data_IF_106730042183
#
_entry.id   IF_106730042183
#
_cell.length_a   1.000
_cell.length_b   1.000
_cell.length_c   1.000
_cell.angle_alpha   90.00
_cell.angle_beta   90.00
_cell.angle_gamma   90.00
#
_symmetry.space_group_name_H-M   'P 1'
#
loop_
_entity.id
_entity.type
_entity.pdbx_description
1 polymer ?
#
# COMPACT_ATOMS: atom_id res chain seq x y z
N UNK A 1 -7.44 -15.97 10.77
CA UNK A 1 -8.15 -15.34 11.58
C UNK A 1 -8.05 -13.50 11.31
N UNK A 2 -6.37 -13.27 11.55
CA UNK A 2 -6.35 -11.51 11.30
C UNK A 2 -7.38 -10.83 10.35
N UNK A 3 -6.88 -10.99 9.17
CA UNK A 3 -7.34 -10.48 8.12
C UNK A 3 -8.75 -10.51 7.80
N UNK A 4 -9.35 -11.48 7.94
CA UNK A 4 -11.02 -11.51 8.06
C UNK A 4 -11.56 -10.45 8.94
N UNK A 5 -10.87 -10.44 10.54
CA UNK A 5 -11.58 -9.58 11.33
C UNK A 5 -11.35 -8.35 10.98
N UNK A 6 -10.34 -8.27 10.14
CA UNK A 6 -9.95 -6.70 9.35
C UNK A 6 -10.97 -6.05 8.58
N UNK A 7 -11.65 -7.41 7.55
CA UNK A 7 -12.93 -6.60 6.82
C UNK A 7 -13.80 -6.12 7.80
N UNK A 8 -14.36 -7.30 8.87
CA UNK A 8 -15.49 -6.81 9.81
C UNK A 8 -15.56 -5.51 9.93
N UNK A 9 -14.28 -4.52 10.71
CA UNK A 9 -13.50 -3.40 11.36
C UNK A 9 -14.03 -2.44 10.13
N UNK A 10 -13.53 -2.59 9.01
CA UNK A 10 -13.37 -2.29 7.73
C UNK A 10 -15.02 -1.86 7.50
N UNK A 11 -15.64 -2.67 7.67
CA UNK A 11 -17.51 -2.75 7.05
C UNK A 11 -18.23 -2.19 8.50
N UNK A 12 -17.75 -1.78 9.21
CA UNK A 12 -17.99 -1.07 10.84
C UNK A 12 -17.48 0.31 10.22
N UNK A 13 -16.64 0.94 9.87
CA UNK A 13 -15.89 2.16 9.78
C UNK A 13 -16.68 2.58 8.78
N UNK A 14 -16.74 1.90 7.61
CA UNK A 14 -17.68 2.51 6.23
C UNK A 14 -16.49 3.36 5.77
N UNK A 15 -15.43 3.31 5.37
CA UNK A 15 -14.57 3.94 4.80
C UNK A 15 -15.05 4.48 3.89
N UNK A 16 -14.46 5.34 3.13
CA UNK A 16 -15.12 6.06 1.46
C UNK A 16 -14.06 6.22 0.68
N UNK A 17 -13.42 4.78 0.92
CA UNK A 17 -12.50 3.59 -0.57
C UNK A 17 -13.18 2.61 -0.30
N UNK A 18 -12.64 1.79 -1.58
CA UNK A 18 -13.16 0.37 -1.72
C UNK A 18 -12.00 -0.29 -1.44
N UNK A 19 -12.07 -1.82 -1.00
CA UNK A 19 -10.98 -2.70 -0.39
C UNK A 19 -11.82 -4.28 -0.44
N UNK A 20 -11.01 -4.64 -0.66
CA UNK A 20 -11.44 -6.00 -0.80
C UNK A 20 -10.10 -7.33 0.01
N UNK A 21 -10.53 -8.76 0.36
CA UNK A 21 -9.80 -9.42 0.85
C UNK A 21 -10.13 -10.51 1.73
N UNK A 22 -9.64 -11.53 2.05
CA UNK A 22 -8.20 -11.95 2.16
C UNK A 22 -8.30 -12.48 0.66
N UNK A 23 -6.76 -12.32 -0.20
CA UNK A 23 -6.61 -12.25 -1.38
C UNK A 23 -4.97 -12.59 -1.73
N UNK A 24 -4.73 -13.47 -2.70
CA UNK A 24 -3.40 -13.55 -3.18
C UNK A 24 -2.97 -12.60 -3.93
N UNK A 25 -1.96 -11.95 -4.33
CA UNK A 25 -0.94 -10.64 -4.94
C UNK A 25 -1.83 -10.44 -6.38
N UNK A 26 -1.54 -12.12 -6.96
CA UNK A 26 -2.12 -12.30 -8.31
C UNK A 26 -3.88 -11.97 -8.63
N UNK A 27 -4.87 -12.55 -7.56
CA UNK A 27 -5.67 -11.77 -7.76
C UNK A 27 -5.99 -10.52 -7.65
N UNK A 28 -5.27 -9.73 -6.57
CA UNK A 28 -5.24 -8.26 -6.81
C UNK A 28 -4.94 -7.50 -7.71
N UNK A 29 -3.99 -8.09 -8.46
CA UNK A 29 -3.36 -7.29 -9.57
C UNK A 29 -4.02 -7.77 -10.91
N UNK A 30 -4.74 -9.04 -10.88
CA UNK A 30 -5.14 -9.58 -12.31
C UNK A 30 -6.95 -9.50 -11.93
N UNK A 31 -7.54 -8.89 -12.56
CA UNK A 31 -8.99 -8.47 -12.53
C UNK A 31 -9.75 -9.52 -12.89
N UNK A 32 -9.18 -10.23 -13.76
CA UNK A 32 -9.96 -11.32 -14.89
C UNK A 32 -9.85 -12.28 -13.61
N UNK A 33 -8.84 -12.85 -13.05
CA UNK A 33 -8.69 -13.90 -12.00
C UNK A 33 -9.55 -13.69 -10.96
N UNK A 34 -9.52 -12.24 -10.17
CA UNK A 34 -10.13 -11.30 -8.90
C UNK A 34 -11.65 -11.69 -9.59
N UNK A 35 -12.16 -12.01 -10.68
CA UNK A 35 -13.44 -11.87 -10.94
C UNK A 35 -14.01 -13.24 -10.94
N UNK A 36 -12.94 -14.40 -11.62
CA UNK A 36 -13.34 -15.85 -11.20
C UNK A 36 -13.43 -16.03 -10.18
N UNK A 37 -12.70 -15.94 -8.42
CA UNK A 37 -12.42 -16.06 -7.26
C UNK A 37 -13.52 -15.45 -6.97
N UNK A 38 -13.59 -13.97 -6.99
CA UNK A 38 -14.46 -12.71 -5.65
C UNK A 38 -15.26 -12.31 -7.26
N UNK A 39 -16.47 -13.55 -7.57
CA UNK A 39 -17.29 -12.67 -8.59
C UNK A 39 -18.50 -11.28 -8.05
N UNK A 40 -18.03 -11.01 -6.80
CA UNK A 40 -19.00 -9.64 -5.98
C UNK A 40 -17.66 -9.02 -5.64
N UNK A 41 -16.31 -9.14 -6.06
CA UNK A 41 -15.82 -8.13 -5.70
C UNK A 41 -15.99 -6.50 -5.83
N UNK A 42 -15.51 -5.89 -4.68
CA UNK A 42 -16.09 -4.76 -4.22
C UNK A 42 -15.54 -3.36 -5.50
N UNK A 43 -14.05 -3.62 -6.15
CA UNK A 43 -14.24 -2.68 -7.04
C UNK A 43 -13.38 -3.31 -8.07
N UNK A 44 -13.20 -2.79 -9.42
CA UNK A 44 -12.91 -3.06 -10.77
C UNK A 44 -11.59 -2.89 -11.46
N UNK A 45 -10.78 -3.88 -12.43
CA UNK A 45 -9.16 -3.18 -12.68
C UNK A 45 -8.65 -3.51 -11.15
N UNK A 46 -7.45 -3.66 -11.77
CA UNK A 46 -6.04 -4.00 -10.82
C UNK A 46 -6.04 -3.05 -9.48
N UNK A 47 -5.89 -3.76 -8.42
CA UNK A 47 -5.38 -3.07 -6.89
C UNK A 47 -4.22 -1.75 -7.35
N UNK A 48 -4.69 -0.73 -6.84
CA UNK A 48 -3.50 0.20 -6.66
C UNK A 48 -3.05 0.05 -5.41
N UNK A 49 -3.47 -0.12 -4.29
CA UNK A 49 -2.85 -0.47 -3.01
C UNK A 49 -3.30 -1.67 -2.17
N UNK A 50 -1.61 -2.24 -1.75
CA UNK A 50 -1.79 -3.24 -1.60
C UNK A 50 -1.37 -3.46 -0.40
N UNK A 51 -2.38 -4.05 0.97
CA UNK A 51 -2.15 -4.08 2.69
C UNK A 51 -1.57 -5.72 2.95
N UNK A 52 -0.68 -6.07 3.34
CA UNK A 52 -0.29 -6.98 3.99
C UNK A 52 -0.35 -7.45 5.70
N UNK A 53 -0.65 -8.42 5.84
CA UNK A 53 -0.93 -9.04 6.95
C UNK A 53 0.54 -9.16 8.04
N UNK A 54 1.90 -8.66 7.12
CA UNK A 54 2.92 -8.84 7.88
C UNK A 54 3.97 -7.71 7.09
N UNK A 55 5.43 -7.19 7.98
CA UNK A 55 6.11 -6.73 7.36
C UNK A 55 7.02 -7.24 6.32
N UNK A 56 7.15 -8.66 6.60
CA UNK A 56 8.31 -9.75 5.44
C UNK A 56 7.33 -9.51 4.42
N UNK A 57 6.07 -9.75 4.45
CA UNK A 57 5.50 -10.07 3.63
C UNK A 57 5.74 -8.37 2.55
N UNK A 58 5.29 -7.60 3.02
CA UNK A 58 5.30 -6.18 2.40
C UNK A 58 6.72 -5.96 1.55
N UNK A 59 7.72 -6.11 2.49
CA UNK A 59 9.23 -6.08 2.04
C UNK A 59 9.12 -7.01 0.63
N UNK A 60 9.46 -8.28 0.81
CA UNK A 60 9.35 -8.95 0.08
C UNK A 60 9.40 -8.38 -1.13
N UNK A 61 7.56 -8.32 -1.45
CA UNK A 61 6.79 -7.90 -2.84
C UNK A 61 7.59 -6.68 -3.17
N UNK A 62 7.48 -5.97 -2.17
CA UNK A 62 8.27 -4.13 -2.31
C UNK A 62 9.85 -4.75 -2.60
N UNK A 63 10.92 -5.35 -2.15
CA UNK A 63 11.79 -5.30 -3.25
C UNK A 63 11.81 -6.22 -4.39
N UNK A 64 11.06 -6.86 -4.74
CA UNK A 64 10.73 -7.91 -6.17
C UNK A 64 10.49 -6.85 -6.77
N UNK A 65 9.15 -6.20 -6.64
CA UNK A 65 8.85 -4.85 -7.68
C UNK A 65 9.92 -4.05 -8.03
N UNK A 66 10.63 -3.15 -6.78
CA UNK A 66 11.78 -2.33 -7.00
C UNK A 66 12.86 -3.03 -8.22
N UNK A 67 13.51 -4.40 -7.88
CA UNK A 67 14.43 -4.97 -8.56
C UNK A 67 13.94 -5.32 -10.04
N UNK A 68 12.49 -5.52 -10.14
CA UNK A 68 12.12 -6.31 -11.70
C UNK A 68 11.33 -5.27 -12.61
N UNK A 69 10.44 -4.52 -11.79
CA UNK A 69 9.98 -3.34 -12.67
C UNK A 69 10.42 -2.26 -13.07
N UNK A 70 11.66 -1.88 -12.53
CA UNK A 70 12.44 -1.27 -13.10
C UNK A 70 11.68 0.58 -12.65
N UNK A 71 10.99 0.15 -11.40
CA UNK A 71 10.19 1.37 -10.91
C UNK A 71 10.56 2.37 -9.62
N UNK A 72 10.78 3.19 -10.12
CA UNK A 72 11.07 4.23 -8.92
C UNK A 72 10.73 4.65 -7.69
N UNK A 73 11.40 3.66 -6.15
CA UNK A 73 10.78 3.49 -5.34
C UNK A 73 11.25 5.06 -4.68
N UNK A 74 9.69 5.65 -4.51
CA UNK A 74 9.46 6.43 -3.66
C UNK A 74 9.00 6.24 -1.40
N UNK A 75 10.26 6.39 -0.88
CA UNK A 75 9.78 6.05 0.80
C UNK A 75 11.14 5.71 1.18
N UNK A 76 11.16 4.65 2.83
CA UNK A 76 9.89 4.77 3.23
C UNK A 76 9.21 5.55 3.59
N UNK A 77 7.58 6.06 3.60
CA UNK A 77 6.77 7.05 3.76
C UNK A 77 6.61 6.43 5.10
N UNK A 78 6.82 7.66 6.47
CA UNK A 78 6.17 7.31 7.57
C UNK A 78 4.63 7.24 8.08
N UNK A 79 3.44 6.69 7.85
CA UNK A 79 2.51 7.24 8.12
C UNK A 79 1.91 7.52 9.97
N UNK A 80 0.79 8.65 9.83
CA UNK A 80 0.13 8.58 11.18
C UNK A 80 0.94 9.31 12.22
N UNK A 81 1.89 9.87 11.64
CA UNK A 81 3.05 10.68 12.96
C UNK A 81 2.90 12.44 12.45
N UNK A 82 1.49 12.63 11.72
CA UNK A 82 1.16 14.20 11.00
C UNK A 82 2.10 14.78 10.47
N UNK A 83 2.77 14.00 9.68
CA UNK A 83 4.19 14.31 8.76
C UNK A 83 5.35 14.57 9.75
N UNK A 84 5.27 14.76 10.87
CA UNK A 84 6.37 15.27 11.44
C UNK A 84 7.85 14.60 11.45
N UNK A 85 7.75 13.78 10.83
CA UNK A 85 9.34 12.41 10.90
C UNK A 85 9.16 12.05 9.78
N UNK A 86 10.08 11.93 8.92
CA UNK A 86 10.83 10.60 7.78
C UNK A 86 12.12 10.11 8.33
N UNK A 87 12.23 8.46 8.05
CA UNK A 87 13.49 8.10 7.89
C UNK A 87 13.90 7.50 6.54
N UNK A 88 15.15 8.20 6.22
CA UNK A 88 15.83 8.05 5.08
C UNK A 88 16.89 7.19 5.59
N UNK A 89 17.42 5.94 4.05
CA UNK A 89 17.91 4.87 4.53
C UNK A 89 19.55 5.11 4.01
N UNK A 90 20.79 5.08 4.33
CA UNK A 90 21.83 5.67 3.79
C UNK A 90 22.43 5.60 2.43
N UNK A 91 21.51 4.32 1.82
CA UNK A 91 21.34 3.72 0.24
C UNK A 91 20.41 5.10 -0.52
N UNK A 92 20.12 5.94 0.41
CA UNK A 92 18.69 7.07 -0.77
C UNK A 92 19.89 7.94 -1.37
N UNK A 93 19.30 8.11 -2.81
CA UNK A 93 19.31 9.37 -3.54
C UNK A 93 19.48 10.19 -3.12
N UNK A 94 20.39 11.56 -3.95
CA UNK A 94 20.01 12.66 -3.71
C UNK A 94 18.25 12.90 -4.39
N UNK A 95 18.01 12.29 -5.45
CA UNK A 95 16.47 12.77 -6.05
C UNK A 95 15.80 11.94 -4.68
N UNK A 96 16.12 11.20 -4.00
CA UNK A 96 15.39 10.06 -2.72
C UNK A 96 15.05 11.15 -1.80
N UNK A 97 16.31 11.55 -1.56
CA UNK A 97 16.45 12.97 -0.43
C UNK A 97 15.03 14.09 -0.79
N UNK A 98 15.30 14.35 -2.27
CA UNK A 98 14.46 16.00 -2.59
C UNK A 98 13.06 15.27 -2.65
N UNK A 99 12.84 14.36 -2.72
CA UNK A 99 11.34 13.63 -2.99
C UNK A 99 10.93 13.79 -1.48
N UNK A 100 11.60 13.08 -0.60
CA UNK A 100 11.17 12.67 0.61
C UNK A 100 11.35 14.50 1.46
N UNK A 101 12.19 15.40 1.35
CA UNK A 101 12.24 16.55 1.91
C UNK A 101 10.65 17.35 1.20
N UNK A 102 10.00 17.40 0.28
CA UNK A 102 8.90 17.51 -0.47
C UNK A 102 8.00 16.93 0.27
N UNK A 103 7.48 15.48 0.48
CA UNK A 103 6.91 15.16 1.27
C UNK A 103 6.58 15.50 2.45
N UNK A 104 8.18 15.57 3.08
CA UNK A 104 7.65 16.33 4.37
C UNK A 104 7.12 17.44 5.07
N UNK A 105 7.64 18.42 3.75
CA UNK A 105 7.14 20.05 3.95
C UNK A 105 6.10 20.04 3.08
N UNK A 106 4.92 19.18 3.03
CA UNK A 106 3.87 19.15 2.53
C UNK A 106 2.57 19.19 4.00
N UNK A 107 2.13 20.09 4.53
CA UNK A 107 1.03 19.69 5.02
C UNK A 107 0.32 18.81 4.78
N UNK A 108 0.33 17.58 5.83
CA UNK A 108 -0.62 16.92 6.03
C UNK A 108 -1.88 16.98 6.73
N UNK A 109 -3.14 17.48 6.18
CA UNK A 109 -4.12 18.42 6.74
C UNK A 109 -5.24 17.44 7.03
N UNK A 110 -5.71 15.80 6.50
CA UNK A 110 -6.20 14.55 6.87
C UNK A 110 -5.27 13.76 6.19
N UNK A 111 -4.85 12.47 6.98
CA UNK A 111 -5.03 11.41 6.91
C UNK A 111 -6.03 10.88 6.33
N UNK A 112 -6.43 10.16 5.40
CA UNK A 112 -7.88 9.47 5.01
C UNK A 112 -7.77 8.40 6.29
#
# INVERSE_FOLDING_TARGET
ERMRAVLGLLDARAPDFLYEGEMSVEAALDAAERTRIFPNARFEGPANVLVFATTEAASAVRNVLKMRAGALEVGPILMGMGNRAHIATPSITARGLLNMSALAGTPVDQYG
#
